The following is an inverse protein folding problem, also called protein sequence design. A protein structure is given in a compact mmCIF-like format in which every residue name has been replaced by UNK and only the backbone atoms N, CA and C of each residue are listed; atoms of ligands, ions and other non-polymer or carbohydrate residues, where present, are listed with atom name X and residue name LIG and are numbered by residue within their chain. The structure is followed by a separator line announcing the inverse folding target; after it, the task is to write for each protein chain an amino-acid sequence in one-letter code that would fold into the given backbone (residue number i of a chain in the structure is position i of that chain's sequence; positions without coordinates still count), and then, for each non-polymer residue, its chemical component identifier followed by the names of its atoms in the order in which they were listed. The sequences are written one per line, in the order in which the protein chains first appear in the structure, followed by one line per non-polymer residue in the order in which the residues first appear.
data_IF_072835363669
#
_entry.id   IF_072835363669
#
_cell.length_a   1.000
_cell.length_b   1.000
_cell.length_c   1.000
_cell.angle_alpha   90.00
_cell.angle_beta   90.00
_cell.angle_gamma   90.00
#
_symmetry.space_group_name_H-M   'P 1'
#
loop_
_entity.id
_entity.type
_entity.pdbx_description
1 polymer ?
#
# COMPACT_ATOMS: atom_id res chain seq x y z
N UNK A 1 -28.78 8.93 -27.98
CA UNK A 1 -28.18 8.00 -28.49
C UNK A 1 -26.64 7.96 -29.21
N UNK A 2 -26.84 8.70 -30.36
CA UNK A 2 -26.16 9.47 -30.86
C UNK A 2 -24.36 9.98 -30.06
N UNK A 3 -24.79 10.63 -28.89
CA UNK A 3 -23.52 11.25 -28.15
C UNK A 3 -22.96 10.44 -27.12
N UNK A 4 -23.68 8.90 -26.95
CA UNK A 4 -23.19 7.85 -25.75
C UNK A 4 -22.23 7.45 -26.52
N UNK A 5 -22.23 7.06 -27.64
CA UNK A 5 -21.14 6.32 -28.46
C UNK A 5 -20.16 6.92 -28.61
N UNK A 6 -19.87 8.24 -28.35
CA UNK A 6 -18.82 9.68 -28.82
C UNK A 6 -18.00 9.76 -27.37
N UNK A 7 -19.03 9.76 -26.12
CA UNK A 7 -18.30 9.71 -25.00
C UNK A 7 -17.24 8.47 -24.59
N UNK A 8 -18.47 7.34 -24.58
CA UNK A 8 -17.45 5.74 -24.86
C UNK A 8 -16.06 5.64 -25.30
N UNK A 9 -16.16 6.40 -26.88
CA UNK A 9 -14.99 6.48 -28.03
C UNK A 9 -13.98 7.27 -26.91
N UNK A 10 -14.34 8.47 -26.95
CA UNK A 10 -13.82 9.52 -26.15
C UNK A 10 -12.56 8.79 -24.90
N UNK A 11 -13.31 8.30 -24.26
CA UNK A 11 -12.96 7.87 -23.06
C UNK A 11 -11.85 6.83 -23.41
N UNK A 12 -12.38 5.85 -24.00
CA UNK A 12 -11.56 4.36 -24.74
C UNK A 12 -10.30 5.09 -24.99
N UNK A 13 -10.10 6.16 -26.07
CA UNK A 13 -8.97 7.11 -26.68
C UNK A 13 -8.28 7.18 -25.62
N UNK A 14 -8.64 8.37 -24.60
CA UNK A 14 -7.60 8.82 -23.42
C UNK A 14 -7.24 7.73 -22.75
N UNK A 15 -8.31 6.75 -22.63
CA UNK A 15 -7.37 5.32 -21.72
C UNK A 15 -6.44 4.67 -22.62
N UNK A 16 -6.08 4.52 -23.80
CA UNK A 16 -5.69 4.18 -24.75
C UNK A 16 -3.98 5.04 -25.05
N UNK A 17 -4.03 5.72 -24.98
CA UNK A 17 -3.06 6.69 -25.19
C UNK A 17 -2.36 7.28 -24.23
N UNK A 18 -2.88 6.66 -22.88
CA UNK A 18 -1.85 6.99 -21.59
C UNK A 18 -0.85 5.68 -21.33
N UNK A 19 -1.31 4.50 -21.88
CA UNK A 19 -0.85 3.37 -21.82
C UNK A 19 1.08 3.52 -22.41
N UNK A 20 1.56 4.83 -23.06
CA UNK A 20 3.33 4.88 -23.63
C UNK A 20 3.84 5.64 -22.23
N UNK A 21 3.07 5.57 -21.31
CA UNK A 21 3.97 5.98 -20.08
C UNK A 21 4.12 4.82 -19.36
N UNK A 22 5.45 4.65 -18.80
CA UNK A 22 5.67 3.08 -17.71
C UNK A 22 4.90 3.02 -16.29
N UNK A 23 3.77 1.82 -16.77
CA UNK A 23 2.51 1.39 -15.90
C UNK A 23 3.02 1.07 -14.78
N UNK A 24 4.19 0.36 -15.18
CA UNK A 24 5.15 -0.38 -13.73
C UNK A 24 5.98 0.17 -13.01
N UNK A 25 5.85 0.76 -11.61
CA UNK A 25 6.52 0.97 -10.94
C UNK A 25 7.17 0.15 -9.40
N UNK A 26 7.97 0.66 -9.50
CA UNK A 26 8.81 0.08 -8.03
C UNK A 26 9.52 1.10 -7.05
N UNK A 27 9.30 1.05 -6.02
CA UNK A 27 9.93 1.72 -4.67
C UNK A 27 10.36 1.30 -3.83
N UNK A 28 11.51 1.35 -3.01
CA UNK A 28 11.01 1.21 -1.64
C UNK A 28 10.65 1.47 -0.59
N UNK A 29 10.33 1.09 0.43
CA UNK A 29 9.32 1.38 1.59
C UNK A 29 9.69 1.14 2.79
N UNK A 30 9.96 2.33 4.00
CA UNK A 30 10.52 2.46 5.06
C UNK A 30 8.98 2.88 6.36
N UNK A 31 8.86 2.50 7.50
CA UNK A 31 7.85 2.77 7.95
C UNK A 31 7.62 2.28 9.77
N UNK A 32 6.97 2.73 10.31
CA UNK A 32 6.85 2.55 11.77
C UNK A 32 4.95 1.90 11.95
N UNK A 33 5.44 0.75 12.42
CA UNK A 33 4.17 0.41 12.68
C UNK A 33 4.04 0.57 14.31
N UNK A 34 2.66 0.53 15.27
CA UNK A 34 2.62 1.04 16.63
C UNK A 34 1.41 0.49 16.69
N UNK A 35 1.50 -0.66 17.55
CA UNK A 35 0.07 -1.51 17.97
C UNK A 35 -0.19 -1.05 19.16
N UNK A 36 -1.66 -1.28 19.19
CA UNK A 36 -2.99 -0.12 20.25
C UNK A 36 -2.08 -1.08 21.94
N UNK A 37 -1.37 -2.00 21.65
CA UNK A 37 -0.25 -2.52 23.23
C UNK A 37 0.69 -1.43 23.29
N UNK A 38 1.24 -0.52 22.67
CA UNK A 38 2.41 0.28 22.38
C UNK A 38 3.49 -0.66 21.71
N UNK A 39 3.52 -1.66 21.61
CA UNK A 39 4.73 -1.95 20.69
C UNK A 39 4.57 -1.06 19.30
N UNK A 40 6.33 -1.24 19.20
CA UNK A 40 6.46 -0.84 18.08
C UNK A 40 6.88 -1.92 17.23
N UNK A 41 6.77 -1.75 15.96
CA UNK A 41 8.22 -2.36 14.56
C UNK A 41 8.54 -1.28 13.64
N UNK A 42 9.75 -1.65 12.92
CA UNK A 42 10.07 -0.47 12.08
C UNK A 42 10.09 -1.71 10.95
N UNK A 43 9.72 -0.79 9.52
CA UNK A 43 9.49 -1.77 9.03
C UNK A 43 10.30 -1.19 7.14
N UNK A 44 11.01 -2.05 6.72
CA UNK A 44 12.08 -1.94 5.73
C UNK A 44 11.24 -2.87 4.32
N UNK A 45 11.04 -2.87 3.20
CA UNK A 45 10.48 -3.38 2.22
C UNK A 45 10.85 -2.46 1.07
N UNK A 46 9.97 -3.54 -0.09
CA UNK A 46 9.86 -3.19 -1.51
C UNK A 46 8.31 -3.04 -2.14
N UNK A 47 7.73 -2.13 -2.77
CA UNK A 47 6.49 -2.11 -2.96
C UNK A 47 6.86 -1.88 -4.95
N UNK A 48 6.22 -3.12 -5.63
CA UNK A 48 5.71 -2.87 -7.08
C UNK A 48 4.55 -2.68 -7.03
N UNK A 49 4.00 -1.94 -8.30
CA UNK A 49 3.02 -1.42 -8.46
C UNK A 49 2.70 -1.77 -9.83
N UNK A 50 1.28 -1.82 -10.26
CA UNK A 50 0.78 -1.09 -11.97
C UNK A 50 -0.20 -0.14 -11.95
N UNK A 51 0.08 0.50 -12.86
CA UNK A 51 -1.01 1.78 -13.15
C UNK A 51 -1.67 1.67 -13.88
N UNK A 52 -2.94 1.49 -13.61
CA UNK A 52 -4.13 1.06 -14.73
C UNK A 52 -4.90 2.07 -15.45
N UNK A 53 -4.69 3.39 -14.68
CA UNK A 53 -5.37 4.75 -14.93
C UNK A 53 -4.26 5.82 -14.05
N UNK A 54 -4.33 7.17 -14.28
CA UNK A 54 -3.66 8.34 -13.48
C UNK A 54 -3.83 8.11 -12.14
N UNK A 55 -5.08 7.92 -12.06
CA UNK A 55 -5.61 7.59 -10.78
C UNK A 55 -6.22 6.41 -10.05
N UNK A 56 -5.73 5.26 -11.02
CA UNK A 56 -5.97 4.00 -10.15
C UNK A 56 -4.47 2.89 -10.35
N UNK A 57 -3.91 2.41 -9.36
CA UNK A 57 -3.12 1.61 -9.19
C UNK A 57 -3.10 0.33 -8.86
N UNK A 58 -2.14 -0.61 -9.04
CA UNK A 58 -2.60 -1.99 -7.98
C UNK A 58 -1.47 -2.00 -7.26
N UNK A 59 -1.05 -2.54 -6.37
CA UNK A 59 0.52 -2.50 -5.69
C UNK A 59 0.51 -3.75 -4.73
N UNK A 60 1.95 -4.06 -5.06
CA UNK A 60 2.10 -5.56 -4.19
C UNK A 60 3.27 -4.95 -3.31
N UNK A 61 3.46 -5.80 -2.36
CA UNK A 61 4.54 -5.11 -1.34
C UNK A 61 5.32 -6.96 -0.36
N UNK A 62 6.41 -6.12 -0.42
CA UNK A 62 7.19 -7.54 0.51
C UNK A 62 7.80 -6.25 1.48
N UNK A 63 8.10 -6.57 2.99
CA UNK A 63 8.64 -5.80 3.65
C UNK A 63 9.13 -6.97 4.95
N UNK A 64 10.43 -6.71 5.52
CA UNK A 64 10.38 -6.90 6.80
C UNK A 64 9.92 -6.29 8.37
N UNK A 65 9.91 -6.93 8.89
CA UNK A 65 9.20 -6.04 10.15
C UNK A 65 10.20 -6.48 10.87
N UNK A 66 10.84 -5.57 12.15
CA UNK A 66 11.75 -5.82 12.79
C UNK A 66 11.13 -4.97 14.30
N UNK A 67 11.36 -6.01 14.90
CA UNK A 67 10.72 -5.38 16.09
C UNK A 67 11.87 -5.78 17.74
N UNK A 68 10.60 -6.03 18.72
CA UNK A 68 11.49 -5.82 19.81
C UNK A 68 11.52 -7.61 20.81
N UNK A 69 11.50 -7.65 21.78
CA UNK A 69 11.37 -9.15 22.45
C UNK A 69 9.48 -9.14 22.43
N UNK A 70 8.85 -8.06 22.70
CA UNK A 70 7.20 -8.32 22.97
C UNK A 70 6.58 -8.01 21.15
N UNK A 71 7.47 -7.74 20.34
CA UNK A 71 6.94 -7.56 19.14
C UNK A 71 7.88 -8.43 18.22
N UNK A 72 8.17 -9.45 17.89
CA UNK A 72 9.25 -10.45 17.53
C UNK A 72 9.26 -10.01 15.82
N UNK A 73 10.45 -10.09 15.30
CA UNK A 73 10.51 -9.48 14.24
C UNK A 73 9.76 -10.68 12.68
N UNK A 74 9.07 -10.22 11.69
CA UNK A 74 8.26 -11.10 11.02
C UNK A 74 8.68 -10.51 9.15
N UNK A 75 7.68 -11.49 8.72
CA UNK A 75 7.82 -10.82 6.85
C UNK A 75 6.53 -10.15 6.85
N UNK A 76 6.38 -9.42 5.83
CA UNK A 76 4.83 -8.74 5.51
C UNK A 76 4.81 -9.27 4.02
N UNK A 77 3.27 -9.41 3.53
CA UNK A 77 3.04 -9.55 2.29
C UNK A 77 2.06 -8.81 1.84
N UNK A 78 1.77 -7.77 1.03
CA UNK A 78 0.10 -7.25 0.92
C UNK A 78 0.48 -6.63 -0.22
N UNK A 79 -1.42 -6.97 -1.04
CA UNK A 79 -1.60 -6.53 -2.29
C UNK A 79 -2.81 -5.61 -1.72
N UNK A 80 -2.97 -4.51 -2.50
CA UNK A 80 -3.16 -2.96 -2.45
C UNK A 80 -4.22 -2.62 -3.85
N UNK A 81 -4.91 -1.90 -3.22
CA UNK A 81 -5.47 -1.05 -4.66
C UNK A 81 -5.84 0.24 -4.37
N UNK A 82 -5.19 1.29 -5.19
CA UNK A 82 -4.29 2.19 -4.46
C UNK A 82 -5.56 3.36 -5.63
N UNK A 83 -6.24 4.17 -5.02
CA UNK A 83 -6.64 5.71 -5.74
C UNK A 83 -6.15 6.90 -5.48
N UNK A 84 -5.76 7.62 -6.23
CA UNK A 84 -4.91 8.91 -6.52
C UNK A 84 -5.99 10.16 -6.35
N UNK A 85 -5.39 11.01 -6.11
CA UNK A 85 -6.28 12.35 -6.65
C UNK A 85 -5.43 13.72 -6.50
N UNK A 86 -5.44 14.41 -7.82
CA UNK A 86 -4.35 15.66 -7.72
C UNK A 86 -4.65 16.52 -6.24
N UNK A 87 -3.53 17.35 -5.57
CA UNK A 87 -3.53 17.91 -4.66
C UNK A 87 -2.64 19.36 -4.80
N UNK A 88 -3.08 20.06 -6.19
CA UNK A 88 -1.98 20.89 -6.67
C UNK A 88 -0.09 20.73 -7.15
N UNK A 89 0.57 20.85 -6.45
CA UNK A 89 2.02 19.91 -6.81
C UNK A 89 2.12 18.47 -5.68
N UNK A 90 0.84 18.71 -4.68
CA UNK A 90 0.99 17.19 -4.10
C UNK A 90 0.31 16.20 -5.14
N UNK A 91 -0.09 15.23 -4.40
CA UNK A 91 -0.77 14.15 -5.28
C UNK A 91 -1.23 13.49 -3.56
N UNK A 92 -2.86 12.96 -3.45
CA UNK A 92 -3.16 12.46 -2.16
C UNK A 92 -3.50 11.24 -2.81
N UNK A 93 -3.82 10.19 -1.38
CA UNK A 93 -4.59 8.66 -2.12
C UNK A 93 -4.93 8.37 -1.12
N UNK A 94 -5.89 7.10 -1.37
CA UNK A 94 -6.22 6.09 -0.34
C UNK A 94 -5.94 4.88 -0.80
N UNK A 95 -5.82 3.74 -0.02
CA UNK A 95 -5.58 2.19 -0.45
C UNK A 95 -6.33 1.57 0.45
N UNK A 96 -6.68 0.46 -0.38
CA UNK A 96 -7.29 -0.41 0.62
C UNK A 96 -6.41 -1.83 0.09
N UNK A 97 -6.19 -2.89 1.27
CA UNK A 97 -5.76 -4.09 0.63
C UNK A 97 -5.97 -5.47 1.80
N UNK A 98 -4.70 -6.60 1.22
CA UNK A 98 -4.97 -7.51 2.11
C UNK A 98 -3.88 -7.88 2.10
N UNK A 99 -3.04 -8.55 3.47
CA UNK A 99 -1.80 -9.16 3.16
C UNK A 99 -1.80 -9.98 4.26
N UNK A 100 -0.96 -10.59 4.47
CA UNK A 100 -0.44 -11.73 5.88
C UNK A 100 0.81 -11.29 6.18
N UNK A 101 1.24 -11.43 7.35
CA UNK A 101 2.04 -11.05 8.41
C UNK A 101 2.74 -12.88 8.56
N UNK A 102 3.89 -13.04 8.45
CA UNK A 102 4.67 -14.13 9.03
C UNK A 102 5.59 -13.99 10.11
N UNK A 103 5.45 -14.39 11.35
CA UNK A 103 6.21 -14.29 12.13
C UNK A 103 6.72 -15.51 12.79
N UNK A 104 8.35 -15.40 13.14
CA UNK A 104 8.57 -15.84 13.54
C UNK A 104 9.16 -16.03 15.21
N UNK A 105 8.30 -16.76 16.06
CA UNK A 105 8.91 -17.30 17.04
C UNK A 105 9.99 -18.83 17.66
N UNK A 106 10.39 -18.51 18.28
CA UNK A 106 11.46 -19.77 19.13
C UNK A 106 10.41 -21.06 19.38
N UNK A 107 10.10 -22.26 18.37
CA UNK A 107 9.17 -23.00 18.52
C UNK A 107 7.49 -22.97 17.84
N UNK A 108 7.31 -21.70 17.12
CA UNK A 108 6.30 -21.33 16.65
C UNK A 108 6.15 -20.75 15.50
N UNK A 109 5.95 -20.93 14.22
CA UNK A 109 5.46 -20.32 13.07
C UNK A 109 4.05 -19.60 13.05
N UNK A 110 3.70 -18.57 12.79
CA UNK A 110 2.39 -17.75 13.38
C UNK A 110 2.59 -17.00 11.96
N UNK A 111 1.32 -17.17 11.26
CA UNK A 111 0.53 -16.59 9.87
C UNK A 111 -0.42 -15.91 10.41
N UNK A 112 -1.09 -14.62 10.38
CA UNK A 112 -2.00 -13.90 10.55
C UNK A 112 -2.52 -12.96 9.37
N UNK A 113 -3.88 -13.13 9.04
CA UNK A 113 -3.90 -12.49 7.56
C UNK A 113 -4.36 -10.90 8.38
N UNK A 114 -4.42 -10.12 7.40
CA UNK A 114 -4.98 -8.91 7.75
C UNK A 114 -6.04 -8.07 6.26
N UNK A 115 -6.35 -7.10 6.88
CA UNK A 115 -7.06 -6.21 5.91
C UNK A 115 -7.17 -4.48 6.16
N UNK A 116 -6.19 -3.89 5.55
CA UNK A 116 -5.63 -2.65 5.21
C UNK A 116 -6.60 -1.61 4.49
N UNK A 117 -6.63 -0.18 5.02
CA UNK A 117 -6.96 0.83 4.92
C UNK A 117 -5.85 2.08 5.19
N UNK A 118 -5.07 2.43 3.76
CA UNK A 118 -4.23 3.50 3.46
C UNK A 118 -4.64 5.07 3.53
N UNK A 119 -3.93 6.00 4.09
CA UNK A 119 -4.02 6.96 2.88
C UNK A 119 -3.37 7.86 3.27
N UNK A 120 -2.73 9.01 2.31
CA UNK A 120 -1.59 9.53 2.63
C UNK A 120 -1.19 11.30 0.80
N UNK A 121 -0.10 11.59 1.49
CA UNK A 121 0.06 12.15 0.22
C UNK A 121 1.60 12.21 -0.50
N UNK A 122 1.95 12.06 -1.24
CA UNK A 122 2.71 11.62 -2.32
C UNK A 122 3.24 13.55 -2.83
N UNK A 123 4.36 12.95 -3.40
CA UNK A 123 5.12 14.34 -4.22
C UNK A 123 6.01 13.43 -5.54
N UNK A 124 5.52 14.41 -5.98
CA UNK A 124 6.55 13.82 -7.50
C UNK A 124 7.78 15.04 -8.20
N UNK A 125 8.71 14.34 -8.27
CA UNK A 125 9.78 15.45 -8.75
C UNK A 125 10.55 14.50 -9.86
N UNK A 126 10.32 14.87 -11.16
CA UNK A 126 10.60 14.27 -12.19
C UNK A 126 10.36 12.99 -12.41
N UNK A 127 11.19 11.77 -12.01
CA UNK A 127 10.87 10.40 -12.40
C UNK A 127 10.89 10.07 -10.95
N UNK A 128 11.27 10.82 -9.98
CA UNK A 128 11.17 10.34 -8.70
C UNK A 128 10.28 10.87 -7.77
N UNK A 129 9.60 9.63 -6.60
CA UNK A 129 8.61 9.59 -6.27
C UNK A 129 8.41 10.09 -4.81
N UNK A 130 8.34 10.62 -4.36
CA UNK A 130 8.44 10.60 -2.44
C UNK A 130 6.85 10.49 -2.55
N UNK A 131 6.46 9.50 -1.65
CA UNK A 131 5.14 9.55 -0.86
C UNK A 131 5.16 9.38 1.16
N UNK A 132 4.61 9.85 1.66
CA UNK A 132 4.26 9.60 2.82
C UNK A 132 2.88 9.57 3.37
N UNK A 133 2.58 8.38 4.01
CA UNK A 133 1.37 7.84 4.35
C UNK A 133 0.89 7.09 6.33
N UNK A 134 -0.53 7.21 6.09
CA UNK A 134 -0.59 6.50 7.11
C UNK A 134 -1.54 5.11 6.85
N UNK A 135 -0.91 4.03 7.48
CA UNK A 135 -2.19 2.88 7.46
C UNK A 135 -2.79 2.20 8.51
N UNK A 136 -4.14 1.97 8.54
CA UNK A 136 -4.47 1.36 9.76
C UNK A 136 -4.83 0.09 9.25
N UNK A 137 -4.40 -1.07 9.69
CA UNK A 137 -4.89 -2.44 9.49
C UNK A 137 -5.74 -2.91 10.50
N UNK A 138 -6.45 -4.21 10.10
CA UNK A 138 -7.52 -4.79 10.38
C UNK A 138 -6.52 -6.64 11.09
N UNK A 139 -6.18 -7.35 12.19
CA UNK A 139 -5.50 -8.39 12.22
C UNK A 139 -6.20 -9.59 12.24
N UNK A 140 -6.91 -10.49 11.14
CA UNK A 140 -7.71 -11.44 11.26
C UNK A 140 -6.52 -12.38 11.75
N UNK A 141 -7.22 -13.23 13.00
CA UNK A 141 -6.22 -14.56 12.88
C UNK A 141 -7.07 -15.31 13.83
N UNK A 142 -7.35 -16.47 12.38
CA UNK A 142 -8.48 -17.30 12.03
C UNK A 142 -9.80 -16.73 12.33
N UNK A 143 -10.50 -17.08 13.53
CA UNK A 143 -11.71 -16.72 13.45
C UNK A 143 -12.04 -15.60 14.56
N UNK A 144 -10.30 -14.91 15.17
CA UNK A 144 -10.56 -14.09 15.93
C UNK A 144 -9.61 -12.81 15.49
N UNK A 145 -10.15 -11.66 16.15
CA UNK A 145 -10.15 -10.12 15.61
C UNK A 145 -8.87 -9.95 17.10
N UNK A 146 -7.46 -9.68 16.13
CA UNK A 146 -6.49 -9.48 16.89
C UNK A 146 -6.47 -7.98 17.23
N UNK A 147 -7.02 -7.16 16.74
CA UNK A 147 -6.69 -6.01 17.43
C UNK A 147 -6.28 -4.91 16.14
N UNK A 148 -6.25 -3.47 16.01
CA UNK A 148 -5.75 -2.69 14.94
C UNK A 148 -4.54 -2.43 15.13
N UNK A 149 -3.99 -2.18 14.25
CA UNK A 149 -2.37 -1.86 14.20
C UNK A 149 -2.35 -0.24 13.40
N UNK A 150 -1.68 0.68 13.67
CA UNK A 150 -1.61 2.41 12.89
C UNK A 150 0.00 1.69 12.47
N UNK A 151 0.15 2.24 11.01
CA UNK A 151 1.74 2.33 10.51
C UNK A 151 1.85 4.23 9.75
N UNK A 152 3.06 4.50 9.87
CA UNK A 152 3.31 5.60 9.21
C UNK A 152 4.51 5.12 8.23
N UNK A 153 4.72 5.59 7.17
CA UNK A 153 5.15 5.52 6.39
C UNK A 153 5.90 6.02 5.37
N UNK A 154 7.21 6.27 5.10
CA UNK A 154 7.49 6.52 3.69
C UNK A 154 8.17 5.64 2.51
N UNK A 155 8.11 6.28 1.20
CA UNK A 155 8.19 5.23 -0.23
C UNK A 155 8.99 6.66 -0.99
N UNK A 156 10.12 6.23 -1.81
CA UNK A 156 10.36 7.03 -2.63
C UNK A 156 11.10 6.32 -4.05
#
# INVERSE_FOLDING_TARGET
MKYFISVIALLATVMATQMAQANFYLHPRAGLTISTGGDSRYTLGMTGGYRWTPFLSTELSYARLFGNSSSPDGDLIEADVRVGFPLGPLHGFASGGVGTIHTVLPGEDLWKNFIDFGTGLGFSLGPLGLSAGVTYAIVIDGEDFVGPYLSAGLSF
#
